data_IF_352116415129
#
_entry.id   IF_352116415129
#
_cell.length_a   1.000
_cell.length_b   1.000
_cell.length_c   1.000
_cell.angle_alpha   90.00
_cell.angle_beta   90.00
_cell.angle_gamma   90.00
#
_symmetry.space_group_name_H-M   'P 1'
#
loop_
_entity.id
_entity.type
_entity.pdbx_description
1 polymer ?
#
# COMPACT_ATOMS: atom_id res chain seq x y z
N UNK A 1 -9.50 7.61 -7.90
CA UNK A 1 -9.85 6.47 -7.53
C UNK A 1 -9.56 5.80 -5.75
N UNK A 2 -8.02 5.85 -5.31
CA UNK A 2 -7.46 5.87 -4.36
C UNK A 2 -8.30 6.22 -3.30
N UNK A 3 -8.18 7.38 -3.32
CA UNK A 3 -9.36 8.14 -2.43
C UNK A 3 -10.55 7.31 -1.75
N UNK A 4 -11.41 6.36 -2.49
CA UNK A 4 -12.59 6.09 -2.07
C UNK A 4 -12.27 4.17 -1.89
N UNK A 5 -11.18 3.82 -1.87
CA UNK A 5 -10.70 2.43 -1.60
C UNK A 5 -9.41 2.21 -0.42
N UNK A 6 -8.81 2.77 -0.64
CA UNK A 6 -7.24 2.84 0.20
C UNK A 6 -7.64 3.28 1.82
N UNK A 7 -8.16 4.38 2.30
CA UNK A 7 -8.92 4.46 3.84
C UNK A 7 -9.61 3.36 4.20
N UNK A 8 -10.33 2.78 3.42
CA UNK A 8 -10.97 2.07 4.13
C UNK A 8 -10.14 0.73 3.90
N UNK A 9 -9.54 0.50 3.24
CA UNK A 9 -8.78 -0.49 3.33
C UNK A 9 -7.12 -0.53 4.13
N UNK A 10 -6.91 0.64 4.83
CA UNK A 10 -6.14 1.06 5.68
C UNK A 10 -6.51 0.65 7.12
N UNK A 11 -7.73 1.42 7.45
CA UNK A 11 -8.72 1.10 8.41
C UNK A 11 -8.76 -0.78 8.54
N UNK A 12 -9.15 -1.51 7.77
CA UNK A 12 -9.00 -2.86 7.75
C UNK A 12 -7.51 -3.54 8.49
N UNK A 13 -6.67 -2.94 7.39
CA UNK A 13 -5.15 -3.64 7.83
C UNK A 13 -5.14 -2.98 9.58
N UNK A 14 -5.43 -1.83 10.10
CA UNK A 14 -5.07 -1.39 11.11
C UNK A 14 -5.94 -2.66 12.18
N UNK A 15 -7.00 -3.21 12.03
CA UNK A 15 -8.30 -4.05 12.91
C UNK A 15 -7.51 -5.10 12.90
N UNK A 16 -7.62 -6.09 11.64
CA UNK A 16 -7.32 -7.29 11.40
C UNK A 16 -6.04 -7.47 10.57
N UNK A 17 -5.18 -6.67 10.29
CA UNK A 17 -3.70 -6.86 9.97
C UNK A 17 -2.08 -7.50 10.74
N UNK A 18 -1.98 -8.64 10.17
CA UNK A 18 -1.34 -9.71 10.67
C UNK A 18 0.07 -9.20 11.24
N UNK A 19 0.75 -9.39 12.39
CA UNK A 19 2.01 -8.96 12.63
C UNK A 19 3.43 -8.61 11.35
N UNK A 20 3.07 -9.77 9.91
CA UNK A 20 4.15 -9.85 9.93
C UNK A 20 3.49 -9.06 8.21
N UNK A 21 2.18 -8.43 8.02
CA UNK A 21 2.00 -7.96 6.67
C UNK A 21 1.57 -6.50 7.35
N UNK A 22 1.63 -5.90 8.92
CA UNK A 22 1.86 -4.08 8.86
C UNK A 22 3.21 -4.32 9.00
N UNK A 23 4.59 -5.25 9.21
CA UNK A 23 6.10 -4.94 9.03
C UNK A 23 6.00 -4.93 7.63
N UNK A 24 5.36 -5.36 6.67
CA UNK A 24 5.24 -5.11 5.35
C UNK A 24 4.92 -3.70 4.67
N UNK A 25 4.20 -3.41 5.32
CA UNK A 25 3.45 -2.30 5.10
C UNK A 25 4.75 -1.47 5.64
N UNK A 26 4.93 -1.14 7.03
CA UNK A 26 6.38 -0.08 7.07
C UNK A 26 7.88 -0.28 6.43
N UNK A 27 8.25 -1.53 5.77
CA UNK A 27 9.14 -1.88 5.14
C UNK A 27 8.96 -0.94 3.66
N UNK A 28 8.00 -0.96 3.47
CA UNK A 28 7.29 -0.48 2.09
C UNK A 28 7.52 1.35 2.37
N UNK A 29 6.79 1.86 3.33
CA UNK A 29 6.63 3.06 3.70
C UNK A 29 8.50 2.83 4.06
N UNK A 30 9.18 2.43 4.51
CA UNK A 30 10.53 2.97 4.59
C UNK A 30 11.67 3.16 3.43
N UNK A 31 10.87 2.93 2.24
CA UNK A 31 11.49 2.00 0.98
C UNK A 31 11.35 3.34 0.22
N UNK A 32 9.79 4.05 0.37
CA UNK A 32 9.59 5.33 -0.33
C UNK A 32 9.79 6.05 0.24
N UNK A 33 10.16 6.56 1.59
CA UNK A 33 10.94 7.85 2.41
C UNK A 33 12.24 7.69 1.63
N UNK A 34 13.13 6.72 1.68
CA UNK A 34 14.52 6.84 1.33
C UNK A 34 14.59 7.07 -0.28
N UNK A 35 13.56 6.90 -1.20
CA UNK A 35 13.50 7.24 -2.75
C UNK A 35 13.01 8.38 -2.67
N UNK A 36 11.83 9.09 -2.17
CA UNK A 36 11.97 10.58 -2.26
C UNK A 36 13.15 11.39 -1.66
N UNK A 37 14.02 10.91 -0.63
CA UNK A 37 14.75 11.45 -0.30
C UNK A 37 16.21 11.22 -0.86
N UNK A 38 16.18 10.79 -2.31
CA UNK A 38 17.35 10.54 -3.27
C UNK A 38 16.99 11.06 -4.37
N UNK A 39 16.05 11.54 -4.53
CA UNK A 39 15.57 12.58 -6.31
C UNK A 39 15.14 10.84 -7.19
N UNK A 40 15.29 9.84 -6.66
CA UNK A 40 14.91 8.82 -7.17
C UNK A 40 13.53 8.69 -7.60
N UNK A 41 12.74 7.78 -8.55
CA UNK A 41 11.37 7.15 -8.97
C UNK A 41 11.04 6.84 -7.42
N UNK A 42 9.93 7.65 -7.27
CA UNK A 42 9.08 7.80 -6.30
C UNK A 42 7.58 6.24 -6.66
N UNK A 43 7.58 5.84 -7.77
CA UNK A 43 5.88 5.33 -8.52
C UNK A 43 6.46 3.60 -7.59
N UNK A 44 7.78 2.96 -8.01
CA UNK A 44 7.77 1.30 -7.36
C UNK A 44 7.07 1.46 -5.98
N UNK A 45 7.78 2.62 -4.86
CA UNK A 45 7.88 2.34 -3.42
C UNK A 45 6.63 3.01 -3.35
N UNK A 46 5.72 4.21 -3.71
CA UNK A 46 4.59 4.01 -3.61
C UNK A 46 3.46 3.17 -4.10
N UNK A 47 3.59 2.22 -5.30
CA UNK A 47 2.91 1.24 -5.60
C UNK A 47 2.82 0.26 -4.39
N UNK A 48 4.12 -0.38 -4.45
CA UNK A 48 4.34 -1.25 -3.06
C UNK A 48 3.78 -0.98 -1.92
N UNK A 49 4.15 0.48 -1.61
CA UNK A 49 3.25 0.93 -0.19
C UNK A 49 1.74 0.18 -0.15
N UNK A 50 1.27 0.89 -0.72
CA UNK A 50 -0.47 1.28 -1.42
C UNK A 50 -0.69 -0.33 -1.27
N UNK A 51 -0.25 -1.43 -2.14
CA UNK A 51 -0.34 -2.60 -2.53
C UNK A 51 -0.23 -3.60 -1.28
N UNK A 52 0.99 -3.23 -0.28
CA UNK A 52 0.71 -3.85 0.71
C UNK A 52 -0.28 -3.58 1.70
N UNK A 53 -1.00 -1.99 1.75
CA UNK A 53 -1.91 -2.17 2.60
C UNK A 53 -3.28 -2.45 2.15
N UNK A 54 -3.76 -2.76 0.79
CA UNK A 54 -4.36 -3.26 0.30
C UNK A 54 -4.70 -4.91 0.98
N UNK A 55 -3.49 -5.72 0.59
CA UNK A 55 -2.89 -6.94 1.22
C UNK A 55 -3.88 -7.12 2.96
N UNK A 56 -2.69 -6.46 3.24
CA UNK A 56 -3.00 -6.19 5.06
C UNK A 56 -4.30 -5.97 5.10
N UNK A 57 -5.16 -5.69 4.55
CA UNK A 57 -6.74 -5.23 4.84
C UNK A 57 -7.46 -6.54 4.77
N UNK A 58 -6.55 -7.75 4.72
CA UNK A 58 -7.33 -9.14 4.61
C UNK A 58 -9.08 -9.29 3.43
N UNK A 59 -8.96 -8.50 2.86
CA UNK A 59 -9.83 -7.91 2.16
C UNK A 59 -9.58 -8.52 0.35
N UNK A 60 -9.92 -9.76 0.01
CA UNK A 60 -9.46 -10.39 -1.83
C UNK A 60 -9.98 -9.15 -2.42
N UNK A 61 -11.09 -8.44 -2.38
CA UNK A 61 -11.55 -7.84 -2.65
C UNK A 61 -10.81 -6.59 -3.27
N UNK A 62 -10.50 -5.80 -2.12
CA UNK A 62 -9.60 -4.41 -2.21
C UNK A 62 -7.98 -4.85 -2.81
N UNK A 63 -7.47 -6.34 -2.33
CA UNK A 63 -6.59 -6.99 -3.05
C UNK A 63 -6.59 -6.84 -5.03
N UNK A 64 -7.67 -7.32 -5.40
CA UNK A 64 -7.76 -7.41 -6.53
C UNK A 64 -8.08 -6.09 -7.29
N UNK A 65 -8.47 -5.23 -6.89
CA UNK A 65 -8.52 -3.65 -7.05
C UNK A 65 -7.08 -2.79 -7.21
N UNK A 66 -6.00 -3.87 -7.12
CA UNK A 66 -4.41 -3.14 -7.29
C UNK A 66 -3.79 -2.11 -8.44
N UNK A 67 -4.79 -3.05 -9.42
CA UNK A 67 -4.36 -2.95 -10.70
C UNK A 67 -5.00 -1.36 -10.81
N UNK A 68 -5.88 -0.76 -10.20
CA UNK A 68 -6.33 0.18 -10.79
C UNK A 68 -6.05 1.41 -9.95
N UNK A 69 -4.76 0.98 -9.40
CA UNK A 69 -4.02 1.81 -9.00
C UNK A 69 -2.75 1.88 -9.21
N UNK A 70 -2.49 0.62 -9.95
CA UNK A 70 -1.41 0.69 -10.94
C UNK A 70 -1.26 1.73 -12.39
N UNK A 71 -2.77 1.48 -13.20
CA UNK A 71 -2.85 2.17 -14.05
C UNK A 71 -3.38 3.62 -13.96
N UNK A 72 -3.86 4.32 -12.11
CA UNK A 72 -4.14 5.93 -12.27
C UNK A 72 -2.44 6.75 -12.38
N UNK A 73 -1.38 6.30 -12.69
CA UNK A 73 -0.11 6.88 -12.79
C UNK A 73 -0.25 7.90 -14.11
#
# INVERSE_FOLDING_TARGET
>A
MRLAIEPQAAALAARHGSPEAIAQIEKALLEMDNAAQTHGSIHEPDLAFHTAILLASGNRFFYQLRDFITTAL
#
